data_IF_371315530816
#
_entry.id   IF_371315530816
#
_cell.length_a   1.000
_cell.length_b   1.000
_cell.length_c   1.000
_cell.angle_alpha   90.00
_cell.angle_beta   90.00
_cell.angle_gamma   90.00
#
_symmetry.space_group_name_H-M   'P 1'
#
loop_
_entity.id
_entity.type
_entity.pdbx_description
1 polymer ?
#
# COMPACT_ATOMS: atom_id res chain seq x y z
N UNK A 1 -2.53 87.49 -25.42
CA UNK A 1 -2.98 86.17 -25.93
C UNK A 1 -2.15 85.28 -25.97
N UNK A 2 -1.20 85.50 -26.66
CA UNK A 2 -0.29 83.90 -27.26
C UNK A 2 0.35 83.27 -25.87
N UNK A 3 0.98 84.18 -25.21
CA UNK A 3 1.78 83.33 -23.83
C UNK A 3 0.50 82.30 -22.83
N UNK A 4 -0.54 82.98 -23.07
CA UNK A 4 -1.59 82.04 -21.98
C UNK A 4 -2.05 80.67 -23.17
N UNK A 5 -2.08 80.59 -24.64
CA UNK A 5 -2.00 79.48 -24.76
C UNK A 5 -0.85 78.73 -25.38
N UNK A 6 0.32 79.11 -25.11
CA UNK A 6 1.78 78.91 -25.23
C UNK A 6 1.56 77.76 -23.45
N UNK A 7 0.89 78.55 -22.69
CA UNK A 7 1.05 77.69 -20.85
C UNK A 7 -0.10 76.90 -21.02
N UNK A 8 -1.22 76.94 -21.98
CA UNK A 8 -2.30 76.02 -21.31
C UNK A 8 -1.75 74.73 -22.07
N UNK A 9 -1.06 74.95 -23.44
CA UNK A 9 -0.62 73.85 -24.71
C UNK A 9 0.77 72.50 -23.30
N UNK A 10 1.13 73.55 -22.67
CA UNK A 10 2.41 73.02 -21.55
C UNK A 10 1.63 72.22 -20.37
N UNK A 11 0.62 73.19 -20.21
CA UNK A 11 0.25 72.70 -19.26
C UNK A 11 -0.51 71.13 -19.50
N UNK A 12 -1.30 71.10 -20.26
CA UNK A 12 -1.92 70.12 -20.91
C UNK A 12 -0.99 68.60 -21.27
N UNK A 13 0.23 69.52 -22.15
CA UNK A 13 1.44 68.06 -22.34
C UNK A 13 1.63 67.74 -21.35
N UNK A 14 1.79 68.59 -20.30
CA UNK A 14 2.54 67.92 -18.84
C UNK A 14 1.90 66.53 -18.36
N UNK A 15 0.86 67.30 -18.43
CA UNK A 15 -0.81 66.23 -17.75
C UNK A 15 -1.05 65.20 -18.54
N UNK A 16 -0.81 64.79 -19.73
CA UNK A 16 -0.80 63.89 -20.58
C UNK A 16 0.37 62.53 -20.43
N UNK A 17 1.82 63.35 -19.83
CA UNK A 17 2.97 62.70 -19.52
C UNK A 17 2.86 61.99 -18.50
N UNK A 18 1.83 62.73 -17.36
CA UNK A 18 1.40 62.19 -15.84
C UNK A 18 0.41 60.92 -16.13
N UNK A 19 -0.12 60.60 -16.82
CA UNK A 19 -1.30 59.82 -17.03
C UNK A 19 -0.33 58.23 -17.99
N UNK A 20 0.63 58.68 -18.23
CA UNK A 20 1.64 57.60 -19.25
C UNK A 20 2.59 56.90 -17.91
N UNK A 21 2.59 56.91 -16.88
CA UNK A 21 3.38 55.89 -16.19
C UNK A 21 2.29 54.87 -15.37
N UNK A 22 2.05 54.10 -16.02
CA UNK A 22 1.53 52.45 -16.00
C UNK A 22 2.69 52.06 -15.02
N UNK A 23 2.08 51.42 -13.69
CA UNK A 23 2.82 50.93 -12.29
C UNK A 23 3.30 49.97 -13.51
N UNK A 24 4.98 49.61 -13.05
CA UNK A 24 5.08 48.49 -13.78
C UNK A 24 4.64 46.91 -12.71
N UNK A 25 3.60 46.30 -13.22
CA UNK A 25 3.28 45.41 -12.33
C UNK A 25 4.68 44.60 -12.02
N UNK A 26 4.48 44.44 -9.98
CA UNK A 26 5.44 43.82 -9.54
C UNK A 26 4.89 42.23 -9.63
N UNK A 27 6.06 41.39 -10.08
CA UNK A 27 5.54 39.98 -10.45
C UNK A 27 4.28 39.47 -11.99
N UNK A 28 4.46 37.75 -11.46
CA UNK A 28 3.24 37.10 -12.44
C UNK A 28 2.86 35.79 -11.71
N UNK A 29 1.77 35.80 -11.52
CA UNK A 29 1.14 35.05 -11.53
C UNK A 29 0.23 34.37 -12.64
N UNK A 30 0.91 33.04 -13.37
CA UNK A 30 0.41 32.19 -14.69
C UNK A 30 -1.03 32.33 -14.90
N UNK A 31 -1.19 32.11 -16.29
CA UNK A 31 -2.14 31.59 -16.22
C UNK A 31 -3.16 29.92 -16.60
N UNK A 32 -2.36 29.21 -16.90
CA UNK A 32 -2.24 27.87 -17.21
C UNK A 32 -1.85 26.95 -16.19
N UNK A 33 -1.89 27.18 -15.20
CA UNK A 33 -1.44 26.06 -14.11
C UNK A 33 -1.52 24.86 -14.23
N UNK A 34 -0.90 23.41 -13.89
CA UNK A 34 -2.00 22.45 -13.80
C UNK A 34 -1.03 21.54 -12.99
N UNK A 35 -1.70 20.34 -12.71
CA UNK A 35 -0.80 19.35 -12.15
C UNK A 35 0.00 17.82 -13.19
N UNK A 36 0.77 17.86 -13.63
CA UNK A 36 1.28 17.13 -14.31
C UNK A 36 0.77 15.35 -14.34
N UNK A 37 0.32 15.19 -12.95
CA UNK A 37 0.07 13.84 -12.95
C UNK A 37 -1.72 13.45 -12.21
N UNK A 38 -2.33 14.69 -12.86
CA UNK A 38 -3.91 14.88 -12.77
C UNK A 38 -4.21 13.69 -14.21
N UNK A 39 -5.12 12.63 -13.38
CA UNK A 39 -5.96 12.48 -12.45
C UNK A 39 -5.35 11.37 -11.44
N UNK A 40 -4.60 12.22 -10.41
CA UNK A 40 -3.91 11.82 -8.99
C UNK A 40 -4.58 10.05 -8.78
N UNK A 41 -3.64 9.17 -9.65
CA UNK A 41 -4.07 7.94 -8.67
C UNK A 41 -3.58 7.34 -7.35
N UNK A 42 -4.34 7.59 -6.24
CA UNK A 42 -4.55 7.03 -5.26
C UNK A 42 -5.46 6.01 -4.61
N UNK A 43 -3.99 4.57 -3.88
CA UNK A 43 -4.22 3.82 -4.01
C UNK A 43 -5.16 4.00 -2.02
N UNK A 44 -6.31 3.11 -1.92
CA UNK A 44 -6.70 3.23 -0.36
C UNK A 44 -5.46 2.53 0.19
N UNK A 45 -5.55 3.28 1.83
CA UNK A 45 -5.06 2.76 2.82
C UNK A 45 -3.17 2.72 3.06
N UNK A 46 -2.51 2.88 1.97
CA UNK A 46 -1.20 3.38 1.64
C UNK A 46 -0.67 4.59 3.01
N UNK A 47 0.36 4.02 3.65
CA UNK A 47 0.52 4.38 4.59
C UNK A 47 1.12 5.80 4.48
N UNK A 48 1.47 6.32 3.46
CA UNK A 48 2.04 7.45 2.68
C UNK A 48 2.25 7.22 0.58
N UNK A 49 1.41 8.44 0.34
CA UNK A 49 1.41 8.74 -1.44
C UNK A 49 1.58 10.34 -1.34
N UNK A 50 2.72 10.79 -2.20
CA UNK A 50 2.88 12.46 -2.67
C UNK A 50 2.37 12.66 -3.75
N UNK A 51 1.57 13.33 -4.21
CA UNK A 51 1.44 13.59 -5.44
C UNK A 51 2.44 15.15 -6.14
N UNK A 52 2.32 14.68 -7.30
CA UNK A 52 2.97 15.93 -8.02
C UNK A 52 2.51 17.38 -7.85
N UNK A 53 3.81 18.17 -7.51
CA UNK A 53 3.81 19.83 -7.19
C UNK A 53 2.91 20.51 -8.23
N UNK A 54 2.10 21.62 -8.14
CA UNK A 54 1.56 22.52 -8.71
C UNK A 54 2.77 22.79 -10.06
N UNK A 55 2.32 23.12 -11.35
CA UNK A 55 3.34 23.51 -12.20
C UNK A 55 2.57 25.00 -12.29
N UNK A 56 3.89 25.61 -12.03
CA UNK A 56 3.41 27.85 -11.35
C UNK A 56 3.71 28.35 -12.41
N UNK A 57 4.09 27.78 -13.87
CA UNK A 57 3.85 28.67 -14.94
C UNK A 57 4.44 29.86 -15.17
N UNK A 58 5.45 29.52 -14.78
CA UNK A 58 6.54 30.72 -14.81
C UNK A 58 6.14 31.97 -13.19
N UNK A 59 5.33 31.79 -12.69
CA UNK A 59 5.29 32.68 -11.52
C UNK A 59 6.32 32.98 -10.68
N UNK A 60 6.01 34.20 -10.48
CA UNK A 60 7.09 34.80 -9.63
C UNK A 60 6.95 34.41 -8.60
N UNK A 61 8.01 33.60 -7.75
CA UNK A 61 8.61 33.17 -6.40
C UNK A 61 8.77 34.14 -5.31
N UNK A 62 8.39 33.64 -4.02
CA UNK A 62 7.91 33.08 -3.74
C UNK A 62 6.28 32.57 -3.88
N UNK A 63 5.76 31.18 -4.36
CA UNK A 63 4.45 31.28 -4.96
C UNK A 63 3.73 30.32 -3.65
N UNK A 64 2.26 31.29 -3.33
CA UNK A 64 1.55 30.25 -1.78
C UNK A 64 0.79 29.43 -2.73
N UNK A 65 0.43 28.23 -2.40
CA UNK A 65 -0.73 26.73 -3.25
C UNK A 65 -2.00 27.00 -1.49
N UNK A 66 -2.97 27.03 -1.58
CA UNK A 66 -3.95 27.08 -0.62
C UNK A 66 -5.39 26.28 -1.52
N UNK A 67 -5.20 25.12 -0.61
CA UNK A 67 -6.23 24.13 -1.45
C UNK A 67 -7.62 25.01 -0.78
N UNK A 68 -8.76 25.39 -1.71
CA UNK A 68 -9.82 25.71 -1.24
C UNK A 68 -11.12 24.64 -0.43
N UNK A 69 -11.50 23.60 -1.98
CA UNK A 69 -12.17 22.91 -1.69
C UNK A 69 -11.51 21.19 -2.20
N UNK A 70 -12.14 20.16 -1.64
CA UNK A 70 -12.23 18.99 -2.53
C UNK A 70 -13.91 18.55 -2.75
N UNK A 71 -14.23 18.19 -4.00
CA UNK A 71 -15.88 17.86 -4.60
C UNK A 71 -15.81 16.75 -5.14
N UNK A 72 -16.58 15.83 -4.46
CA UNK A 72 -17.25 14.62 -5.45
C UNK A 72 -17.04 15.25 -6.64
N UNK A 73 -16.47 14.64 -7.85
CA UNK A 73 -16.41 14.66 -9.37
C UNK A 73 -17.32 15.07 -9.90
N UNK A 74 -17.93 16.53 -10.77
CA UNK A 74 -19.01 16.16 -11.85
C UNK A 74 -20.16 16.84 -10.91
N UNK A 75 -20.07 17.36 -9.31
CA UNK A 75 -21.05 18.17 -8.44
C UNK A 75 -20.18 18.87 -7.89
N UNK A 76 -21.50 19.85 -7.16
CA UNK A 76 -20.76 20.98 -6.46
C UNK A 76 -20.70 20.70 -4.98
N UNK A 77 -20.89 19.35 -4.54
CA UNK A 77 -20.88 18.69 -3.42
C UNK A 77 -19.43 18.33 -2.83
N UNK A 78 -19.04 19.46 -1.62
CA UNK A 78 -18.15 18.64 -1.10
C UNK A 78 -17.90 17.69 -0.33
N UNK A 79 -16.61 17.34 -0.44
CA UNK A 79 -15.96 15.68 -0.28
C UNK A 79 -15.99 16.09 1.20
N UNK A 80 -16.83 16.24 2.02
CA UNK A 80 -16.55 15.74 3.70
C UNK A 80 -16.11 15.26 4.02
N UNK A 81 -16.27 13.83 3.45
CA UNK A 81 -15.27 12.50 3.61
C UNK A 81 -13.64 12.40 3.79
N UNK A 82 -13.13 13.56 3.17
CA UNK A 82 -11.50 14.12 2.99
C UNK A 82 -11.12 14.90 4.19
N UNK A 83 -12.40 15.47 4.87
CA UNK A 83 -12.16 16.55 6.11
C UNK A 83 -12.23 15.33 7.60
N UNK A 84 -12.72 14.38 7.50
CA UNK A 84 -13.11 13.76 8.76
C UNK A 84 -11.93 13.16 8.96
N UNK A 85 -11.44 12.97 10.96
CA UNK A 85 -10.27 12.37 11.32
C UNK A 85 -10.29 11.16 11.43
N UNK A 86 -9.58 10.20 11.05
CA UNK A 86 -9.45 8.77 11.70
C UNK A 86 -8.11 8.60 12.50
N UNK A 87 -8.21 7.34 13.35
CA UNK A 87 -6.91 7.16 13.89
C UNK A 87 -6.36 6.53 13.30
N UNK A 88 -4.96 6.68 12.91
CA UNK A 88 -3.70 6.12 11.56
C UNK A 88 -2.74 6.35 12.76
N UNK A 89 -2.14 5.59 12.19
CA UNK A 89 -0.54 5.60 12.87
C UNK A 89 0.43 6.05 11.75
N UNK A 90 1.29 7.26 12.35
CA UNK A 90 2.39 8.20 11.74
C UNK A 90 3.57 7.54 12.43
N UNK A 91 4.25 7.09 11.20
CA UNK A 91 5.38 6.74 11.52
C UNK A 91 6.84 7.81 11.68
N UNK A 92 7.13 7.64 12.71
CA UNK A 92 8.57 8.78 13.20
C UNK A 92 9.71 8.53 12.66
N UNK A 93 9.85 6.96 12.40
CA UNK A 93 11.37 6.54 11.66
C UNK A 93 10.77 4.61 11.44
N UNK A 94 11.59 4.43 10.02
CA UNK A 94 11.47 3.31 9.51
C UNK A 94 11.45 2.12 10.30
N UNK A 95 10.65 1.09 10.31
CA UNK A 95 10.69 -0.40 10.86
C UNK A 95 11.74 -1.16 10.36
N UNK A 96 12.71 -1.79 11.35
CA UNK A 96 13.52 -3.01 10.55
C UNK A 96 13.12 -4.00 11.47
N UNK A 97 12.28 -4.93 10.80
CA UNK A 97 12.38 -6.48 11.62
C UNK A 97 13.17 -6.91 12.08
N UNK A 98 14.47 -6.83 11.63
CA UNK A 98 16.01 -7.63 12.09
C UNK A 98 16.43 -7.35 13.31
N UNK A 99 15.73 -5.52 13.63
CA UNK A 99 16.20 -4.94 14.94
C UNK A 99 14.99 -5.01 15.91
N UNK A 100 13.74 -4.45 15.04
CA UNK A 100 12.30 -4.11 15.78
C UNK A 100 11.37 -5.12 16.30
N UNK A 101 12.55 -6.48 17.15
CA UNK A 101 11.27 -7.72 17.41
C UNK A 101 10.48 -7.52 18.50
N UNK A 102 10.41 -6.74 18.65
CA UNK A 102 8.81 -6.49 19.98
C UNK A 102 7.88 -5.65 19.52
N UNK A 103 6.72 -5.62 20.01
CA UNK A 103 5.30 -4.08 19.51
C UNK A 103 5.67 -3.12 20.69
N UNK A 104 6.47 -2.67 21.57
CA UNK A 104 6.83 -1.60 22.03
C UNK A 104 7.91 -1.05 21.64
N UNK A 105 9.10 -1.78 20.87
CA UNK A 105 10.19 -1.30 19.83
C UNK A 105 9.71 -0.57 18.45
N UNK A 106 8.27 -1.49 18.41
CA UNK A 106 7.72 -0.62 16.92
C UNK A 106 6.98 0.58 17.52
N UNK A 107 6.19 0.57 18.92
CA UNK A 107 5.66 1.53 19.18
C UNK A 107 5.85 2.76 19.59
N UNK A 108 7.64 2.65 19.56
CA UNK A 108 8.25 3.71 20.14
C UNK A 108 8.76 4.45 18.75
N UNK A 109 8.89 4.51 17.50
CA UNK A 109 8.54 4.45 16.21
C UNK A 109 7.58 4.98 15.32
N UNK A 110 6.07 4.56 15.88
CA UNK A 110 4.92 5.41 15.56
C UNK A 110 4.35 5.79 16.42
N UNK A 111 3.19 6.43 16.31
CA UNK A 111 2.16 6.91 17.05
C UNK A 111 1.04 7.26 16.78
N UNK A 112 -0.67 7.07 17.58
CA UNK A 112 -1.84 6.56 16.98
C UNK A 112 -1.75 8.08 16.56
N UNK A 113 -2.21 9.13 15.75
CA UNK A 113 -2.77 10.23 15.41
C UNK A 113 -4.69 10.27 14.79
N UNK A 114 -5.30 11.21 15.06
CA UNK A 114 -6.81 11.77 14.54
C UNK A 114 -6.12 12.72 13.50
N UNK A 115 -6.19 12.02 12.44
CA UNK A 115 -5.91 12.80 10.99
C UNK A 115 -6.93 12.78 9.83
N UNK A 116 -7.19 13.75 9.19
CA UNK A 116 -7.56 13.68 7.78
C UNK A 116 -6.98 12.83 6.99
N UNK A 117 -7.32 12.00 5.76
CA UNK A 117 -6.81 11.44 4.95
C UNK A 117 -5.96 11.86 4.14
N UNK A 118 -5.31 13.35 4.37
CA UNK A 118 -4.28 13.86 3.44
C UNK A 118 -3.84 15.10 4.38
N UNK A 119 -2.96 15.55 4.31
CA UNK A 119 -2.23 16.82 4.10
C UNK A 119 -2.08 17.27 2.63
N UNK A 120 -2.62 18.74 2.86
CA UNK A 120 -1.87 19.49 1.52
C UNK A 120 -0.80 20.49 1.85
N UNK A 121 -0.19 20.69 1.53
CA UNK A 121 1.32 21.19 1.19
C UNK A 121 1.04 22.59 0.75
N UNK A 122 1.86 23.67 0.94
CA UNK A 122 1.77 24.81 0.36
C UNK A 122 3.14 24.56 -0.83
N UNK A 123 3.24 23.75 -1.56
CA UNK A 123 3.80 23.51 -2.98
C UNK A 123 2.39 23.40 -3.82
N UNK A 124 1.60 22.85 -3.20
CA UNK A 124 0.36 22.60 -3.85
C UNK A 124 0.26 20.64 -3.88
N UNK A 125 1.37 20.00 -3.19
CA UNK A 125 0.64 18.60 -3.48
C UNK A 125 -0.06 17.97 -2.19
N UNK A 126 -0.96 16.98 -2.96
CA UNK A 126 -1.76 16.56 -1.64
C UNK A 126 -0.33 15.17 -0.84
N UNK A 127 -0.40 15.07 0.58
CA UNK A 127 0.26 13.94 1.24
C UNK A 127 -0.57 13.31 1.84
N UNK A 128 -1.00 11.90 1.22
CA UNK A 128 -2.16 11.22 1.40
C UNK A 128 -1.89 10.21 2.62
N UNK A 129 -2.49 9.49 3.91
CA UNK A 129 -1.61 8.69 4.71
C UNK A 129 -2.94 7.83 5.19
N UNK A 130 -2.68 6.49 6.03
CA UNK A 130 -3.55 5.41 6.04
C UNK A 130 -5.10 5.61 5.66
N UNK A 131 -5.57 6.64 6.50
CA UNK A 131 -6.89 7.01 6.67
C UNK A 131 -7.63 7.16 4.95
N UNK A 132 -6.85 6.97 3.75
CA UNK A 132 -7.47 6.72 2.57
C UNK A 132 -8.65 5.44 2.14
N UNK A 133 -8.20 4.94 3.44
CA UNK A 133 -9.09 3.40 3.49
C UNK A 133 -10.35 3.83 4.13
N UNK A 134 -11.01 4.44 4.62
CA UNK A 134 -12.22 5.18 5.14
C UNK A 134 -13.24 5.85 3.86
N UNK A 135 -12.47 6.62 3.23
CA UNK A 135 -12.87 7.19 2.12
C UNK A 135 -13.57 5.92 1.18
N UNK A 136 -14.84 6.38 0.34
CA UNK A 136 -15.74 5.78 -0.36
C UNK A 136 -14.83 4.88 -1.47
N UNK A 137 -14.95 3.58 -1.89
CA UNK A 137 -14.10 2.76 -2.76
C UNK A 137 -14.64 3.62 -4.26
N UNK A 138 -13.25 3.41 -4.91
CA UNK A 138 -13.15 3.80 -6.75
C UNK A 138 -14.06 5.19 -6.76
N UNK A 139 -14.09 6.27 -5.48
CA UNK A 139 -14.51 7.58 -5.95
C UNK A 139 -13.46 8.51 -6.80
N UNK A 140 -14.02 9.48 -7.24
CA UNK A 140 -13.69 10.50 -7.56
C UNK A 140 -13.62 11.61 -6.89
N UNK A 141 -12.98 12.84 -7.51
CA UNK A 141 -12.87 13.66 -6.87
C UNK A 141 -12.20 15.01 -7.53
N UNK A 142 -13.30 16.10 -7.53
CA UNK A 142 -11.95 17.11 -8.26
C UNK A 142 -11.98 18.48 -7.04
N UNK A 143 -10.96 19.23 -7.23
CA UNK A 143 -10.39 20.11 -6.13
C UNK A 143 -9.67 21.68 -6.81
N UNK A 144 -10.12 22.74 -6.17
CA UNK A 144 -9.84 24.43 -6.30
C UNK A 144 -8.75 24.18 -5.41
N UNK A 145 -7.76 25.57 -5.92
CA UNK A 145 -6.52 26.00 -5.38
C UNK A 145 -6.82 27.71 -5.59
N UNK A 146 -6.45 28.34 -4.26
CA UNK A 146 -5.68 29.61 -4.57
C UNK A 146 -4.88 29.57 -4.52
N UNK A 147 -3.95 30.53 -5.69
CA UNK A 147 -2.67 31.07 -5.79
C UNK A 147 -1.89 31.92 -5.29
N UNK A 148 -1.14 32.62 -4.54
CA UNK A 148 -0.77 34.05 -4.26
C UNK A 148 0.71 34.11 -4.42
N UNK A 149 0.91 35.35 -4.86
CA UNK A 149 2.33 35.73 -4.49
C UNK A 149 2.15 37.24 -4.64
N UNK A 150 3.58 37.89 -5.07
CA UNK A 150 3.98 39.42 -4.88
C UNK A 150 2.95 40.26 -5.58
N UNK A 151 2.55 39.58 -7.26
CA UNK A 151 1.60 39.93 -7.70
C UNK A 151 0.27 40.32 -7.66
N UNK A 152 -0.47 39.39 -6.55
CA UNK A 152 -1.78 39.04 -6.13
C UNK A 152 -1.84 37.79 -5.45
N UNK A 153 -3.36 37.11 -6.10
CA UNK A 153 -4.20 36.21 -6.03
C UNK A 153 -5.39 36.05 -6.99
N UNK A 154 -4.96 34.19 -7.39
CA UNK A 154 -5.43 33.63 -8.03
C UNK A 154 -6.66 32.56 -8.21
N UNK A 155 -7.75 32.41 -8.13
CA UNK A 155 -8.52 30.95 -7.95
C UNK A 155 -8.18 30.45 -9.19
N UNK A 156 -7.82 29.12 -9.33
CA UNK A 156 -7.94 27.83 -10.21
C UNK A 156 -8.78 27.06 -10.03
N UNK A 157 -10.25 26.71 -11.15
CA UNK A 157 -11.21 25.72 -10.43
C UNK A 157 -10.86 24.43 -11.33
N UNK A 158 -11.32 23.74 -10.70
CA UNK A 158 -11.06 22.17 -11.17
C UNK A 158 -9.79 21.93 -11.96
N UNK A 159 -8.68 22.18 -10.73
CA UNK A 159 -7.39 22.26 -11.64
C UNK A 159 -6.62 21.05 -11.62
N UNK A 160 -7.28 19.91 -10.61
CA UNK A 160 -6.85 18.62 -10.68
C UNK A 160 -7.85 17.52 -10.22
N UNK A 161 -7.49 16.43 -10.52
CA UNK A 161 -8.45 15.46 -9.97
C UNK A 161 -7.77 14.71 -8.86
N UNK A 162 -8.66 13.23 -8.16
CA UNK A 162 -8.15 12.40 -7.52
C UNK A 162 -9.19 11.13 -7.43
N UNK A 163 -8.25 10.45 -7.84
CA UNK A 163 -8.75 9.15 -8.08
C UNK A 163 -8.82 7.95 -7.22
N UNK A 164 -9.37 7.56 -6.75
CA UNK A 164 -9.14 6.41 -5.40
C UNK A 164 -9.18 5.11 -6.13
N UNK A 165 -8.05 4.13 -6.31
CA UNK A 165 -7.85 2.90 -6.58
C UNK A 165 -8.27 2.07 -5.29
N UNK A 166 -8.01 0.80 -5.62
CA UNK A 166 -8.20 -0.70 -5.05
C UNK A 166 -6.44 -0.91 -4.60
N UNK A 167 -6.34 -0.53 -3.50
CA UNK A 167 -4.59 -1.54 -3.35
C UNK A 167 -4.44 -2.40 -3.71
N UNK A 168 -3.34 -3.41 -3.89
CA UNK A 168 -3.09 -4.54 -3.93
C UNK A 168 -3.37 -4.81 -2.37
N UNK A 169 -4.43 -6.12 -2.46
CA UNK A 169 -4.26 -6.56 -1.11
C UNK A 169 -3.46 -7.55 -0.39
N UNK A 170 -3.17 -8.22 -1.32
CA UNK A 170 -1.75 -9.45 -1.19
C UNK A 170 -0.92 -9.58 -2.96
N UNK A 171 0.09 -10.49 -2.42
CA UNK A 171 1.02 -11.06 -3.69
C UNK A 171 1.27 -12.14 -3.68
N UNK A 172 1.09 -13.17 -4.29
CA UNK A 172 1.09 -14.59 -4.45
C UNK A 172 3.10 -14.58 -4.86
N UNK A 173 3.79 -15.03 -4.83
CA UNK A 173 5.09 -15.17 -4.50
C UNK A 173 5.32 -16.62 -5.80
N UNK A 174 4.73 -17.55 -4.91
CA UNK A 174 5.61 -19.41 -4.72
C UNK A 174 4.65 -19.95 -4.44
N UNK A 175 4.52 -21.13 -5.24
CA UNK A 175 3.99 -22.53 -4.05
C UNK A 175 4.07 -23.47 -5.53
N UNK A 176 4.55 -24.96 -4.63
CA UNK A 176 5.22 -25.93 -5.44
C UNK A 176 5.04 -26.73 -3.72
N UNK A 177 5.12 -28.00 -4.09
CA UNK A 177 5.53 -29.58 -3.53
C UNK A 177 6.25 -30.30 -3.99
N UNK A 178 6.73 -31.24 -3.01
CA UNK A 178 7.92 -32.30 -3.59
C UNK A 178 7.23 -33.04 -2.14
N UNK A 179 7.92 -34.89 -3.00
CA UNK A 179 8.19 -35.84 -1.77
C UNK A 179 8.94 -36.19 -1.93
N UNK A 180 9.35 -36.72 -0.69
CA UNK A 180 10.28 -37.39 -0.44
C UNK A 180 10.26 -38.84 0.40
N UNK A 181 11.28 -39.72 -0.23
CA UNK A 181 10.73 -40.91 0.37
C UNK A 181 11.81 -40.89 1.38
N UNK A 182 10.90 -41.85 2.62
CA UNK A 182 11.39 -41.47 3.83
C UNK A 182 12.90 -42.83 3.87
N UNK A 183 12.78 -43.83 2.98
CA UNK A 183 13.89 -44.76 2.82
C UNK A 183 15.00 -44.42 2.19
N UNK A 184 14.56 -43.92 1.10
CA UNK A 184 16.40 -43.88 0.30
C UNK A 184 16.82 -42.35 0.13
N UNK A 185 15.42 -41.15 0.87
CA UNK A 185 16.15 -39.61 0.72
C UNK A 185 16.24 -39.19 -0.36
N UNK A 186 15.48 -39.83 -1.65
CA UNK A 186 15.31 -39.20 -2.85
C UNK A 186 14.15 -38.17 -2.96
N UNK A 187 14.09 -37.41 -3.40
CA UNK A 187 12.65 -36.18 -3.68
C UNK A 187 12.47 -36.02 -5.58
N UNK A 188 11.53 -35.44 -5.43
CA UNK A 188 11.01 -35.13 -6.81
C UNK A 188 9.60 -34.20 -6.20
N UNK A 189 9.09 -33.58 -7.67
CA UNK A 189 7.97 -32.92 -7.97
C UNK A 189 6.49 -34.03 -7.80
N UNK A 190 5.61 -33.38 -6.44
CA UNK A 190 4.47 -33.99 -6.88
C UNK A 190 3.29 -33.87 -8.30
N UNK A 191 3.23 -34.79 -9.15
CA UNK A 191 2.64 -34.74 -10.32
C UNK A 191 1.12 -34.15 -10.06
N UNK A 192 0.82 -33.49 -9.35
CA UNK A 192 -0.37 -32.63 -9.17
C UNK A 192 0.15 -31.20 -9.13
N UNK A 193 -0.15 -29.85 -9.91
CA UNK A 193 0.09 -28.60 -9.06
C UNK A 193 -1.16 -27.83 -8.31
N UNK A 194 -0.34 -27.65 -6.67
CA UNK A 194 -0.84 -27.30 -5.92
C UNK A 194 -1.67 -25.62 -5.99
N UNK A 195 -2.46 -25.34 -4.91
CA UNK A 195 -3.02 -23.92 -4.90
C UNK A 195 -3.12 -23.30 -3.99
N UNK A 196 -2.26 -22.10 -3.72
CA UNK A 196 -2.65 -20.69 -2.97
C UNK A 196 -4.01 -19.93 -3.28
N UNK A 197 -4.91 -19.98 -2.19
CA UNK A 197 -5.86 -19.32 -2.39
C UNK A 197 -5.85 -18.85 -0.67
N UNK A 198 -5.50 -17.21 -1.30
CA UNK A 198 -5.52 -15.99 -0.29
C UNK A 198 -7.08 -15.31 -0.02
N UNK A 199 -7.78 -15.03 0.66
CA UNK A 199 -8.94 -14.63 1.16
C UNK A 199 -8.60 -13.59 2.42
N UNK A 200 -8.98 -12.71 2.07
CA UNK A 200 -10.01 -11.34 2.71
C UNK A 200 -10.83 -11.69 3.68
N UNK A 201 -11.18 -12.19 4.42
CA UNK A 201 -12.18 -12.42 5.49
C UNK A 201 -12.50 -11.31 5.93
N UNK A 202 -11.84 -10.56 6.57
CA UNK A 202 -12.38 -8.97 7.27
C UNK A 202 -11.53 -7.61 6.99
N UNK A 203 -11.97 -6.32 6.44
CA UNK A 203 -10.99 -4.96 6.69
C UNK A 203 -10.87 -5.12 7.39
N UNK A 204 -11.11 -5.06 8.87
CA UNK A 204 -10.35 -5.08 10.43
C UNK A 204 -9.48 -5.88 10.74
N UNK A 205 -8.58 -5.49 11.62
CA UNK A 205 -7.63 -6.69 12.40
C UNK A 205 -6.07 -6.79 11.62
N UNK A 206 -5.24 -7.08 11.91
CA UNK A 206 -4.06 -7.60 11.30
C UNK A 206 -3.25 -8.96 11.55
N UNK A 207 -4.39 -10.07 11.38
CA UNK A 207 -4.59 -11.53 11.97
C UNK A 207 -4.61 -12.13 10.22
N UNK A 208 -3.41 -13.14 10.01
CA UNK A 208 -3.20 -13.89 9.02
C UNK A 208 -3.24 -15.61 9.60
N UNK A 209 -4.28 -16.48 9.15
CA UNK A 209 -4.32 -17.66 9.33
C UNK A 209 -3.89 -18.36 8.12
N UNK A 210 -2.70 -19.60 8.01
CA UNK A 210 -2.33 -20.63 7.36
C UNK A 210 -3.03 -21.88 6.95
N UNK A 211 -3.75 -22.35 6.15
CA UNK A 211 -4.52 -23.30 6.95
C UNK A 211 -3.88 -24.64 5.34
N UNK A 212 -3.26 -25.31 5.35
CA UNK A 212 -2.52 -26.19 4.78
C UNK A 212 -3.79 -27.45 4.41
N UNK A 213 -3.81 -28.23 2.99
CA UNK A 213 -5.45 -29.08 3.06
C UNK A 213 -4.89 -29.83 2.23
N UNK A 214 -5.80 -31.29 2.24
CA UNK A 214 -5.14 -32.00 0.93
C UNK A 214 -5.75 -31.86 -0.31
N UNK A 215 -5.71 -32.49 -1.46
CA UNK A 215 -6.84 -32.25 -2.94
C UNK A 215 -8.30 -32.50 -2.30
N UNK A 216 -8.61 -32.67 -1.22
CA UNK A 216 -10.38 -32.61 -0.97
C UNK A 216 -10.58 -31.99 -0.04
N UNK A 217 -9.43 -31.34 0.37
CA UNK A 217 -9.93 -29.90 1.71
C UNK A 217 -10.14 -30.34 2.93
N UNK A 218 -9.29 -31.73 3.03
CA UNK A 218 -9.51 -31.94 4.44
C UNK A 218 -8.15 -31.14 5.05
N UNK A 219 -7.96 -30.74 6.34
CA UNK A 219 -6.89 -29.72 6.63
C UNK A 219 -5.56 -30.70 7.44
N UNK A 220 -4.39 -30.72 7.25
CA UNK A 220 -3.46 -31.19 8.34
C UNK A 220 -3.88 -30.29 9.54
N UNK A 221 -3.31 -31.11 10.81
CA UNK A 221 -3.56 -30.38 11.79
C UNK A 221 -2.00 -30.31 12.44
N UNK A 222 -1.88 -28.73 12.42
CA UNK A 222 -0.56 -28.40 13.04
C UNK A 222 -0.07 -28.80 14.56
N UNK A 223 -1.29 -28.79 15.36
CA UNK A 223 -1.21 -28.78 17.05
C UNK A 223 -0.91 -30.57 16.78
N UNK A 224 -1.65 -31.30 16.08
CA UNK A 224 -0.58 -32.68 16.59
C UNK A 224 0.40 -33.36 15.95
N UNK A 225 1.01 -32.27 14.91
CA UNK A 225 2.35 -32.29 14.27
C UNK A 225 2.36 -33.39 12.97
N UNK A 226 1.36 -33.16 12.73
CA UNK A 226 1.12 -33.20 10.93
C UNK A 226 1.67 -32.15 10.08
N UNK A 227 2.44 -31.45 10.35
CA UNK A 227 2.44 -29.95 9.72
C UNK A 227 3.87 -29.47 10.33
N UNK A 228 5.59 -29.91 10.38
CA UNK A 228 6.39 -29.86 11.30
C UNK A 228 7.02 -29.04 10.21
N UNK A 229 8.17 -28.76 10.62
CA UNK A 229 9.33 -27.63 10.08
C UNK A 229 10.60 -28.39 9.37
N UNK A 230 10.90 -28.14 8.55
CA UNK A 230 11.63 -28.26 7.03
C UNK A 230 13.12 -28.15 7.57
N UNK A 231 13.33 -28.56 8.47
CA UNK A 231 14.79 -28.24 8.90
C UNK A 231 15.23 -26.79 9.39
N UNK A 232 16.37 -25.75 9.06
CA UNK A 232 16.64 -24.65 9.08
C UNK A 232 15.77 -23.65 8.25
N UNK A 233 14.71 -24.01 7.17
CA UNK A 233 13.97 -23.53 6.04
C UNK A 233 13.43 -22.34 6.87
N UNK A 234 12.87 -21.04 6.14
CA UNK A 234 12.12 -20.47 6.40
C UNK A 234 10.85 -21.34 6.70
N UNK A 235 10.36 -20.57 7.78
CA UNK A 235 8.86 -20.75 8.30
C UNK A 235 7.59 -19.98 8.08
N UNK A 236 6.33 -19.84 8.03
CA UNK A 236 5.80 -18.99 8.27
C UNK A 236 5.93 -18.24 9.72
N UNK A 237 6.57 -19.22 10.81
CA UNK A 237 7.05 -18.07 12.54
C UNK A 237 8.42 -17.49 12.26
N UNK A 238 9.41 -17.35 11.11
CA UNK A 238 10.19 -16.99 10.68
C UNK A 238 10.04 -15.18 10.31
N UNK A 239 8.34 -15.08 9.76
CA UNK A 239 8.53 -13.68 9.31
C UNK A 239 7.82 -13.56 10.48
N UNK A 240 6.29 -13.73 11.55
CA UNK A 240 6.10 -13.74 12.52
C UNK A 240 6.98 -12.73 13.94
N UNK A 241 7.86 -11.55 13.75
CA UNK A 241 8.63 -11.35 14.12
C UNK A 241 8.30 -10.48 15.48
N UNK A 242 6.48 -10.17 15.41
CA UNK A 242 6.31 -9.24 17.07
C UNK A 242 5.35 -9.45 17.14
N UNK A 243 4.80 -10.60 17.09
CA UNK A 243 3.92 -11.55 17.64
C UNK A 243 3.87 -13.21 17.01
N UNK A 244 4.08 -14.10 18.60
CA UNK A 244 4.22 -15.36 17.79
C UNK A 244 2.79 -16.40 17.28
N UNK A 245 3.72 -17.43 16.25
CA UNK A 245 2.59 -18.50 15.87
C UNK A 245 1.74 -18.85 16.74
N UNK A 246 0.15 -18.64 16.69
CA UNK A 246 -0.48 -19.81 17.43
C UNK A 246 -1.17 -20.94 16.53
N UNK A 247 -0.62 -22.13 16.90
CA UNK A 247 -0.86 -23.10 16.36
C UNK A 247 -1.95 -23.71 16.97
N UNK A 248 -3.04 -23.63 15.62
CA UNK A 248 -4.21 -24.52 16.16
C UNK A 248 -4.15 -25.93 15.35
N UNK A 249 -6.01 -25.97 15.60
CA UNK A 249 -5.98 -27.62 15.05
C UNK A 249 -6.19 -27.56 13.56
N UNK A 250 -6.41 -26.57 12.45
CA UNK A 250 -6.37 -26.99 11.37
C UNK A 250 -5.11 -25.39 10.45
N UNK A 251 -5.05 -24.37 11.50
CA UNK A 251 -4.54 -23.39 10.80
C UNK A 251 -3.06 -22.89 11.98
N UNK A 252 -1.78 -22.31 11.31
CA UNK A 252 -1.20 -21.38 11.70
C UNK A 252 -1.36 -19.65 11.86
N UNK A 253 -1.82 -19.35 13.09
CA UNK A 253 -2.17 -17.95 13.15
C UNK A 253 -1.09 -16.76 13.54
N UNK A 254 -1.28 -15.94 12.65
CA UNK A 254 -0.18 -15.10 13.05
C UNK A 254 -0.66 -13.69 12.99
N UNK A 255 -0.93 -12.52 14.57
CA UNK A 255 -0.84 -11.28 14.34
C UNK A 255 0.06 -10.25 13.92
N UNK A 256 -0.01 -9.89 12.22
CA UNK A 256 1.50 -9.90 11.77
C UNK A 256 1.64 -7.95 12.42
N UNK A 257 0.53 -7.05 12.66
CA UNK A 257 0.85 -6.00 13.35
C UNK A 257 1.13 -4.25 12.21
N UNK A 258 1.77 -5.03 11.17
CA UNK A 258 2.33 -3.91 10.14
C UNK A 258 2.30 -5.15 8.61
N UNK A 259 1.41 -3.93 7.88
CA UNK A 259 1.44 -4.11 6.76
C UNK A 259 3.03 -3.74 5.86
N UNK A 260 3.59 -3.95 5.13
CA UNK A 260 3.44 -5.47 3.89
C UNK A 260 4.05 -6.54 5.59
N UNK A 261 3.09 -7.33 5.33
CA UNK A 261 3.51 -8.75 5.76
C UNK A 261 3.66 -10.46 4.48
N UNK A 262 5.10 -10.87 4.95
CA UNK A 262 6.58 -10.55 5.53
C UNK A 262 7.00 -8.48 4.69
N UNK A 263 7.89 -8.14 6.15
CA UNK A 263 8.13 -7.05 5.61
C UNK A 263 9.53 -6.96 4.86
N UNK A 264 10.35 -8.17 5.34
CA UNK A 264 11.57 -8.40 4.88
C UNK A 264 11.71 -10.00 4.38
N UNK A 265 12.31 -10.10 3.38
CA UNK A 265 12.89 -11.32 2.73
C UNK A 265 14.11 -11.99 3.58
N UNK A 266 14.24 -13.56 3.95
CA UNK A 266 15.52 -13.75 4.52
C UNK A 266 16.40 -14.26 3.14
N UNK A 267 17.41 -13.73 3.73
CA UNK A 267 18.46 -14.21 2.67
C UNK A 267 19.16 -15.53 2.73
N UNK A 268 19.08 -15.41 1.37
CA UNK A 268 19.94 -17.16 0.60
C UNK A 268 18.31 -17.53 0.06
N UNK A 269 17.29 -17.29 0.59
CA UNK A 269 15.73 -17.71 -0.05
C UNK A 269 14.97 -16.52 -0.92
N UNK A 270 13.91 -17.83 -1.80
CA UNK A 270 13.74 -16.73 -2.92
C UNK A 270 12.33 -15.84 -1.72
N UNK A 271 11.69 -15.60 -2.82
CA UNK A 271 10.51 -14.39 -2.76
C UNK A 271 9.87 -14.78 -1.55
N UNK A 272 9.85 -13.97 -0.14
CA UNK A 272 8.79 -14.63 1.49
C UNK A 272 8.70 -16.15 1.42
N UNK A 273 9.73 -17.32 1.02
CA UNK A 273 9.25 -18.82 0.89
C UNK A 273 9.23 -19.18 2.19
N UNK A 274 8.17 -19.95 2.64
CA UNK A 274 8.28 -20.30 3.48
C UNK A 274 7.89 -22.15 3.08
N UNK A 275 8.32 -22.74 4.24
CA UNK A 275 9.09 -23.77 3.81
C UNK A 275 8.25 -24.81 5.49
N UNK A 276 7.28 -26.18 4.75
CA UNK A 276 7.25 -27.39 6.14
C UNK A 276 7.40 -28.72 5.25
N UNK A 277 7.13 -29.18 5.83
CA UNK A 277 7.20 -31.21 5.80
C UNK A 277 5.39 -31.49 6.40
N UNK A 278 5.11 -32.55 5.74
CA UNK A 278 4.42 -33.24 6.42
C UNK A 278 4.70 -34.71 6.58
N UNK A 279 4.86 -35.32 7.53
CA UNK A 279 5.47 -36.53 7.98
C UNK A 279 4.38 -37.98 6.96
N UNK A 280 5.29 -38.64 6.16
CA UNK A 280 4.27 -39.73 5.52
C UNK A 280 3.58 -40.47 6.23
N UNK A 281 3.21 -40.28 7.71
CA UNK A 281 2.30 -41.32 8.70
C UNK A 281 0.71 -40.53 8.11
N UNK A 282 0.49 -39.08 8.07
CA UNK A 282 -0.15 -38.50 7.45
C UNK A 282 -0.75 -37.91 6.31
N UNK A 283 0.27 -38.69 5.11
CA UNK A 283 0.25 -38.33 3.75
C UNK A 283 -0.12 -39.86 2.80
N UNK A 284 -0.89 -39.40 1.80
CA UNK A 284 -0.57 -40.19 0.81
C UNK A 284 -0.64 -40.05 -0.28
N UNK A 285 0.54 -39.98 -1.25
CA UNK A 285 0.48 -39.90 -2.73
C UNK A 285 -0.72 -40.37 -3.41
N UNK A 286 -0.93 -39.96 -4.58
CA UNK A 286 -2.41 -40.48 -5.27
C UNK A 286 -1.81 -41.41 -6.22
N UNK A 287 -0.70 -40.64 -7.24
CA UNK A 287 0.25 -41.38 -7.99
C UNK A 287 1.71 -41.81 -7.21
N UNK A 288 2.10 -43.17 -7.18
CA UNK A 288 3.33 -43.70 -6.62
C UNK A 288 4.57 -43.15 -7.58
N UNK A 289 5.26 -42.83 -6.95
CA UNK A 289 6.72 -41.98 -7.97
C UNK A 289 7.29 -43.11 -8.49
N UNK A 290 8.01 -42.98 -9.76
CA UNK A 290 8.62 -43.84 -10.71
C UNK A 290 9.85 -44.52 -10.04
N UNK A 291 10.59 -45.71 -10.19
CA UNK A 291 11.43 -45.92 -9.35
C UNK A 291 11.56 -46.06 -8.12
N UNK A 292 10.67 -46.30 -7.32
CA UNK A 292 10.81 -46.65 -5.92
C UNK A 292 9.98 -47.31 -5.51
N UNK A 293 11.16 -48.49 -4.13
CA UNK A 293 10.21 -49.86 -4.18
C UNK A 293 8.85 -49.72 -3.69
N UNK A 294 8.15 -50.83 -3.95
CA UNK A 294 6.56 -51.02 -3.55
C UNK A 294 6.83 -51.07 -1.62
N UNK A 295 5.75 -50.54 -1.51
CA UNK A 295 5.64 -49.99 0.13
C UNK A 295 6.95 -48.65 0.76
N UNK A 296 7.38 -48.06 -0.51
CA UNK A 296 7.88 -46.94 0.16
C UNK A 296 6.75 -45.84 0.77
N UNK A 297 7.63 -45.06 1.89
CA UNK A 297 6.56 -43.95 2.45
C UNK A 297 7.38 -43.11 1.76
N UNK A 298 6.29 -41.46 1.83
CA UNK A 298 7.10 -40.10 1.15
C UNK A 298 6.40 -39.68 1.92
N UNK A 299 7.25 -38.48 2.53
CA UNK A 299 6.97 -37.23 3.55
C UNK A 299 6.21 -36.24 2.45
N UNK A 300 5.99 -35.20 2.60
CA UNK A 300 5.00 -33.74 1.71
C UNK A 300 5.98 -32.66 2.00
N UNK A 301 6.91 -31.92 0.87
CA UNK A 301 7.22 -30.76 0.98
C UNK A 301 6.98 -29.58 0.65
N UNK A 302 5.76 -29.00 1.22
CA UNK A 302 5.20 -27.80 0.41
C UNK A 302 5.74 -26.53 1.02
N UNK A 303 5.88 -25.84 0.03
CA UNK A 303 6.89 -24.56 -0.23
C UNK A 303 5.78 -23.47 -0.88
N UNK A 304 5.41 -22.68 -0.43
CA UNK A 304 4.83 -21.32 -0.89
C UNK A 304 5.14 -20.14 -0.23
N UNK A 305 4.95 -19.01 -1.35
CA UNK A 305 5.15 -17.47 -0.62
C UNK A 305 4.47 -16.49 -0.79
N UNK A 306 3.85 -15.69 0.11
CA UNK A 306 2.83 -14.71 -0.60
C UNK A 306 3.39 -13.52 0.48
N UNK A 307 3.07 -12.41 0.02
CA UNK A 307 2.80 -10.93 1.06
C UNK A 307 1.65 -10.23 0.73
N UNK A 308 0.90 -9.79 2.22
CA UNK A 308 -0.11 -9.62 2.58
C UNK A 308 0.43 -7.81 2.70
N UNK A 309 -0.49 -6.95 1.42
CA UNK A 309 0.00 -5.92 1.64
C UNK A 309 -1.16 -4.10 1.86
N UNK A 310 -2.31 -4.96 2.23
CA UNK A 310 -3.03 -4.33 3.05
C UNK A 310 -3.70 -4.66 4.58
N UNK A 311 -4.30 -4.05 5.61
CA UNK A 311 -4.59 -4.48 6.97
C UNK A 311 -6.08 -5.26 6.74
N UNK A 312 -6.39 -6.01 8.04
CA UNK A 312 -7.31 -7.22 7.75
C UNK A 312 -7.07 -8.31 8.12
N UNK A 313 -8.10 -9.40 8.04
CA UNK A 313 -7.70 -10.38 8.36
C UNK A 313 -7.77 -11.49 7.43
N UNK A 314 -7.18 -12.00 7.09
CA UNK A 314 -6.69 -13.46 6.38
C UNK A 314 -6.70 -14.27 6.52
N UNK A 315 -7.25 -15.45 5.25
CA UNK A 315 -6.95 -16.67 5.38
C UNK A 315 -6.38 -16.85 4.62
N UNK A 316 -5.34 -17.85 4.60
CA UNK A 316 -4.71 -18.17 3.13
C UNK A 316 -4.60 -20.26 3.29
N UNK A 317 -4.98 -20.74 2.27
CA UNK A 317 -5.18 -22.02 1.91
C UNK A 317 -4.17 -22.50 0.95
N UNK A 318 -3.32 -22.97 0.93
CA UNK A 318 -2.35 -24.26 0.91
C UNK A 318 -2.86 -25.12 -0.20
N UNK A 319 -3.41 -25.72 -0.82
CA UNK A 319 -4.12 -26.65 -1.53
C UNK A 319 -3.22 -27.87 -2.28
N UNK A 320 -2.94 -28.53 -1.77
CA UNK A 320 -1.91 -29.92 -2.08
C UNK A 320 -2.61 -30.97 -2.69
N UNK A 321 -2.90 -30.49 -3.95
CA UNK A 321 -3.30 -31.62 -5.43
C UNK A 321 -2.06 -32.70 -5.60
N UNK A 322 -3.25 -33.96 -5.64
CA UNK A 322 -2.13 -35.08 -5.74
C UNK A 322 -2.00 -35.93 -4.96
N UNK A 323 -2.49 -35.58 -3.78
CA UNK A 323 -2.08 -36.37 -2.34
C UNK A 323 -3.77 -36.48 -0.96
N UNK A 324 -3.58 -37.33 -0.45
CA UNK A 324 -4.73 -37.37 0.45
C UNK A 324 -4.46 -37.64 2.01
N UNK A 325 -5.04 -36.46 2.73
CA UNK A 325 -4.91 -36.86 4.39
C UNK A 325 -5.47 -38.19 4.65
N UNK A 326 -4.46 -38.68 5.74
CA UNK A 326 -4.60 -40.45 6.44
C UNK A 326 -5.02 -40.10 7.64
#
# INVERSE_FOLDING_TARGET
MKIIRSVLVLIALISVAWLGCKKIPVGFIGESMYYKDSPFKVEQGNIKQVTSSLNLDGSTLPVLVKLLEVRKKGTTQRAEEFYAEHEVYVYKQPIDPAVDTTIAMVNAKREKKMLPPFEFLPSGQFLFNAGTSFLPPRSQYEFDVEVSNESGMRVYKNIGEIQLLDAELFKSYAIANSWFSDQTGLSGTVDATPEMIITKVSNEGTSVSVKIVDKNGVPFNPKKGEIIKRGDRPTFESYAKFNPVVIGDETMTCNYEITPFPMKRISGYGDFLIYYRIPSTYAKLDNFPPGQAPGSTFSINPRFGFQIKQLGTYLITIKLNGLTHK
#
